data_IF_090350596814
#
_entry.id   IF_090350596814
#
_cell.length_a   1.000
_cell.length_b   1.000
_cell.length_c   1.000
_cell.angle_alpha   90.00
_cell.angle_beta   90.00
_cell.angle_gamma   90.00
#
_symmetry.space_group_name_H-M   'P 1'
#
loop_
_entity.id
_entity.type
_entity.pdbx_description
1 polymer ?
#
# COMPACT_ATOMS: atom_id res chain seq x y z
N UNK A 1 -32.11 12.97 -27.66
CA UNK A 1 -33.38 11.77 -27.01
C UNK A 1 -32.70 11.84 -25.48
N UNK A 2 -33.65 12.31 -24.40
CA UNK A 2 -33.12 12.29 -22.71
C UNK A 2 -34.42 11.23 -22.49
N UNK A 3 -34.30 10.42 -21.72
CA UNK A 3 -35.09 9.38 -21.02
C UNK A 3 -34.75 9.91 -19.09
N UNK A 4 -35.49 10.96 -18.81
CA UNK A 4 -35.51 10.83 -17.57
C UNK A 4 -36.59 9.15 -17.28
N UNK A 5 -35.53 8.37 -15.74
CA UNK A 5 -36.11 7.53 -15.31
C UNK A 5 -36.91 7.91 -13.86
N UNK A 6 -38.09 8.41 -13.60
CA UNK A 6 -38.80 8.73 -12.26
C UNK A 6 -39.16 7.14 -11.87
N UNK A 7 -38.02 7.13 -10.53
CA UNK A 7 -38.22 5.96 -9.42
C UNK A 7 -39.28 6.28 -8.63
N UNK A 8 -39.96 5.80 -8.07
CA UNK A 8 -41.27 5.98 -6.96
C UNK A 8 -40.58 5.43 -5.61
N UNK A 9 -40.86 6.37 -4.51
CA UNK A 9 -41.05 5.77 -2.98
C UNK A 9 -41.91 5.01 -2.85
N UNK A 10 -41.46 3.96 -2.35
CA UNK A 10 -42.51 2.81 -1.24
C UNK A 10 -42.07 2.84 -0.26
N UNK A 11 -43.27 2.99 1.04
CA UNK A 11 -43.31 3.10 2.10
C UNK A 11 -43.25 1.59 2.93
N UNK A 12 -43.12 1.55 3.94
CA UNK A 12 -43.45 1.35 4.99
C UNK A 12 -43.67 -0.50 5.49
N UNK A 13 -42.63 -1.30 6.00
CA UNK A 13 -43.84 -2.74 6.77
C UNK A 13 -42.57 -3.12 7.79
N UNK A 14 -43.22 -2.43 9.34
CA UNK A 14 -43.10 -2.74 10.27
C UNK A 14 -43.06 -4.05 10.63
N UNK A 15 -42.05 -5.10 11.21
CA UNK A 15 -42.52 -6.60 11.41
C UNK A 15 -41.46 -6.87 12.37
N UNK A 16 -41.72 -6.38 13.49
CA UNK A 16 -40.74 -6.81 14.87
C UNK A 16 -41.06 -8.07 15.38
N UNK A 17 -40.08 -8.68 15.35
CA UNK A 17 -39.61 -10.17 15.83
C UNK A 17 -38.51 -9.93 16.24
N UNK A 18 -38.73 -9.74 17.69
CA UNK A 18 -37.59 -10.43 18.64
C UNK A 18 -37.23 -11.70 19.10
N UNK A 19 -36.32 -12.13 18.46
CA UNK A 19 -35.38 -13.66 18.40
C UNK A 19 -34.36 -13.79 19.07
N UNK A 20 -34.50 -14.09 20.31
CA UNK A 20 -33.43 -14.40 21.26
C UNK A 20 -32.43 -15.05 20.88
N UNK A 21 -31.54 -13.89 20.38
CA UNK A 21 -29.70 -14.29 20.09
C UNK A 21 -29.14 -15.14 21.22
N UNK A 22 -28.99 -16.22 21.23
CA UNK A 22 -28.00 -16.72 22.19
C UNK A 22 -26.59 -16.20 21.84
N UNK A 23 -25.88 -15.68 22.76
CA UNK A 23 -24.62 -15.48 22.63
C UNK A 23 -23.52 -16.71 22.68
N UNK A 24 -23.29 -17.09 21.68
CA UNK A 24 -22.17 -18.48 21.96
C UNK A 24 -20.91 -17.79 21.89
N UNK A 25 -20.52 -16.90 23.23
CA UNK A 25 -18.78 -16.85 23.51
C UNK A 25 -18.10 -17.94 22.85
N UNK A 26 -17.88 -18.20 21.55
CA UNK A 26 -16.92 -18.79 20.92
C UNK A 26 -15.25 -17.93 21.28
N UNK A 27 -14.62 -18.61 22.19
CA UNK A 27 -13.07 -18.72 21.89
C UNK A 27 -12.52 -18.35 20.45
N UNK A 28 -12.75 -16.91 19.79
CA UNK A 28 -11.77 -16.46 18.78
C UNK A 28 -10.59 -16.57 19.50
N UNK A 29 -9.85 -17.78 19.56
CA UNK A 29 -8.71 -18.06 19.71
C UNK A 29 -7.56 -17.31 18.65
N UNK A 30 -6.88 -16.60 19.60
CA UNK A 30 -5.93 -15.28 19.06
C UNK A 30 -4.68 -15.92 18.27
N UNK A 31 -5.49 -16.76 17.03
CA UNK A 31 -4.76 -17.19 16.19
C UNK A 31 -4.10 -16.08 15.14
N UNK A 32 -2.89 -15.58 15.05
CA UNK A 32 -2.50 -14.12 14.20
C UNK A 32 -2.73 -14.85 12.97
N UNK A 33 -3.21 -13.97 12.20
CA UNK A 33 -3.44 -14.33 10.56
C UNK A 33 -2.58 -15.13 10.10
N UNK A 34 -2.75 -16.21 9.44
CA UNK A 34 -2.23 -16.69 9.08
C UNK A 34 -1.14 -15.92 7.50
N UNK A 35 0.14 -16.46 7.48
CA UNK A 35 1.11 -15.65 6.63
C UNK A 35 0.48 -15.80 5.15
N UNK A 36 0.85 -14.78 4.22
CA UNK A 36 0.71 -15.08 2.98
C UNK A 36 0.92 -16.31 2.19
N UNK A 37 0.24 -16.73 1.31
CA UNK A 37 0.70 -17.54 0.55
C UNK A 37 0.89 -16.96 -0.94
N UNK A 38 1.85 -16.29 -1.11
CA UNK A 38 2.71 -15.99 -2.40
C UNK A 38 2.00 -16.56 -3.80
N UNK A 39 3.09 -18.03 -3.81
CA UNK A 39 2.88 -18.32 -5.13
C UNK A 39 1.50 -19.01 -5.31
N UNK A 40 0.67 -18.92 -4.77
CA UNK A 40 -0.79 -19.00 -5.25
C UNK A 40 -1.34 -17.72 -5.36
N UNK A 41 -1.06 -16.85 -4.75
CA UNK A 41 -1.69 -15.43 -5.09
C UNK A 41 -1.30 -14.93 -6.39
N UNK A 42 0.41 -15.04 -6.36
CA UNK A 42 0.74 -14.69 -7.85
C UNK A 42 0.93 -15.62 -8.87
N UNK A 43 0.37 -16.86 -9.34
CA UNK A 43 0.77 -17.98 -9.83
C UNK A 43 -0.07 -17.26 -10.76
N UNK A 44 -1.01 -16.68 -11.28
CA UNK A 44 -1.46 -16.29 -13.18
C UNK A 44 -1.42 -14.48 -12.99
N UNK A 45 -0.19 -14.21 -12.72
CA UNK A 45 0.31 -12.63 -12.68
C UNK A 45 1.07 -12.96 -14.21
N UNK A 46 0.75 -11.76 -14.74
CA UNK A 46 1.43 -11.50 -16.24
C UNK A 46 1.94 -10.13 -15.81
N UNK A 47 2.27 -9.17 -15.37
CA UNK A 47 2.89 -8.29 -15.23
C UNK A 47 2.98 -8.10 -13.50
N UNK A 48 4.04 -7.13 -13.57
CA UNK A 48 4.90 -6.88 -12.41
C UNK A 48 5.16 -5.04 -12.45
N UNK A 49 4.40 -3.92 -11.86
CA UNK A 49 4.86 -3.03 -12.12
C UNK A 49 5.57 -2.74 -10.16
N UNK A 50 6.52 -1.84 -10.36
CA UNK A 50 7.32 -1.12 -8.97
C UNK A 50 7.23 0.53 -8.78
N UNK A 51 6.67 0.99 -7.73
CA UNK A 51 6.54 2.43 -7.27
C UNK A 51 7.47 1.93 -6.48
N UNK A 52 7.58 3.76 -6.15
CA UNK A 52 8.59 4.10 -5.43
C UNK A 52 7.98 4.86 -4.59
N UNK A 53 7.84 5.11 -2.99
CA UNK A 53 7.31 5.67 -1.97
C UNK A 53 7.73 7.07 -1.52
N UNK A 54 6.72 8.18 -1.68
CA UNK A 54 7.03 9.43 -1.36
C UNK A 54 8.14 9.86 -0.20
N UNK A 55 8.77 10.47 0.51
CA UNK A 55 9.39 10.66 1.77
C UNK A 55 8.37 10.42 2.76
N UNK A 56 9.44 10.48 4.24
CA UNK A 56 8.88 9.76 5.51
C UNK A 56 7.29 10.97 5.51
N UNK A 57 6.49 10.85 6.30
CA UNK A 57 5.89 12.07 6.28
C UNK A 57 5.60 12.39 8.19
N UNK A 58 6.44 11.72 8.65
CA UNK A 58 6.85 12.39 10.28
C UNK A 58 8.36 12.42 10.34
N UNK A 59 9.09 12.33 9.79
CA UNK A 59 10.59 12.26 9.25
C UNK A 59 11.17 13.44 8.64
N UNK A 60 10.38 13.51 7.57
CA UNK A 60 11.07 14.10 6.20
C UNK A 60 9.54 15.40 5.89
N UNK A 61 9.00 15.58 7.05
CA UNK A 61 7.43 16.35 6.79
C UNK A 61 7.14 17.57 5.72
N UNK A 62 8.56 18.59 5.86
CA UNK A 62 8.44 19.25 4.42
C UNK A 62 8.33 18.98 3.39
N UNK A 63 9.92 17.87 3.13
CA UNK A 63 9.66 17.31 1.79
C UNK A 63 8.62 16.34 1.07
N UNK A 64 8.39 15.29 2.01
CA UNK A 64 6.80 14.91 2.13
C UNK A 64 6.05 16.04 1.16
N UNK A 65 5.23 17.23 2.31
CA UNK A 65 4.39 18.17 2.14
C UNK A 65 4.40 18.39 0.51
N UNK A 66 5.36 18.72 0.19
CA UNK A 66 6.49 19.80 -1.18
C UNK A 66 6.01 18.82 -2.28
N UNK A 67 6.73 17.00 -1.94
CA UNK A 67 6.24 16.20 -3.27
C UNK A 67 5.19 15.61 -3.58
N UNK A 68 4.05 15.37 -2.30
CA UNK A 68 2.58 15.21 -2.49
C UNK A 68 1.88 16.43 -3.00
N UNK A 69 2.20 17.34 -2.90
CA UNK A 69 1.53 19.44 -3.14
C UNK A 69 2.43 18.87 -5.20
N UNK A 70 3.42 19.28 -5.31
CA UNK A 70 4.24 19.40 -6.78
C UNK A 70 4.69 17.98 -7.52
N UNK A 71 4.34 16.83 -7.28
CA UNK A 71 4.91 15.72 -8.02
C UNK A 71 2.74 14.98 -8.07
N UNK A 72 3.02 14.39 -9.35
CA UNK A 72 1.62 13.34 -9.36
C UNK A 72 2.26 12.09 -8.91
N UNK A 73 1.45 11.76 -7.95
CA UNK A 73 1.15 10.65 -7.23
C UNK A 73 -0.14 10.55 -6.59
N UNK A 74 -0.47 9.58 -5.96
CA UNK A 74 -1.49 8.13 -5.96
C UNK A 74 -1.32 7.84 -4.67
N UNK A 75 -2.53 7.22 -3.55
CA UNK A 75 -2.66 6.96 -2.45
C UNK A 75 -3.34 5.26 -2.61
N UNK A 76 -2.27 4.40 -1.98
CA UNK A 76 -2.44 2.90 -1.31
C UNK A 76 -2.84 2.83 -0.14
N UNK A 77 -4.15 1.97 0.37
CA UNK A 77 -3.59 1.63 1.57
C UNK A 77 -2.85 2.84 2.78
N UNK A 78 -3.48 4.03 2.81
CA UNK A 78 -2.64 4.97 3.83
C UNK A 78 -1.21 5.32 3.25
N UNK A 79 -0.71 4.64 2.25
CA UNK A 79 0.65 5.25 1.95
C UNK A 79 0.71 5.74 0.49
N UNK A 80 1.58 6.67 0.21
CA UNK A 80 1.70 7.37 -1.19
C UNK A 80 3.20 7.14 -2.04
N UNK A 81 2.54 7.16 -3.35
CA UNK A 81 3.67 6.77 -3.98
C UNK A 81 3.89 7.76 -5.54
N UNK A 82 5.20 7.79 -5.97
CA UNK A 82 4.97 8.44 -7.03
C UNK A 82 3.87 7.73 -8.10
N UNK A 83 3.64 8.30 -8.78
CA UNK A 83 2.74 7.90 -9.94
C UNK A 83 3.47 7.04 -11.43
N UNK A 84 4.97 7.42 -11.19
CA UNK A 84 5.48 7.25 -12.26
C UNK A 84 5.81 5.81 -12.04
N UNK A 85 6.30 4.65 -12.72
CA UNK A 85 6.47 3.19 -12.46
C UNK A 85 7.71 3.41 -12.72
N UNK A 86 8.73 2.92 -11.80
CA UNK A 86 10.69 2.73 -11.81
C UNK A 86 10.60 1.14 -13.02
N UNK A 87 11.37 2.44 -14.01
CA UNK A 87 12.28 1.22 -15.27
C UNK A 87 13.12 0.42 -14.64
N UNK A 88 12.18 -1.20 -13.63
CA UNK A 88 13.36 -1.96 -13.39
C UNK A 88 13.66 -3.06 -14.50
N UNK A 89 14.46 -3.45 -14.71
CA UNK A 89 15.11 -4.40 -15.84
C UNK A 89 14.33 -5.80 -15.42
N UNK A 90 14.19 -6.89 -16.62
CA UNK A 90 13.03 -7.72 -16.89
C UNK A 90 13.92 -8.62 -15.48
N UNK A 91 15.71 -8.75 -15.63
CA UNK A 91 15.80 -9.78 -15.12
C UNK A 91 15.58 -9.36 -13.21
N UNK A 92 15.03 -8.34 -12.84
CA UNK A 92 15.03 -7.93 -11.60
C UNK A 92 13.48 -8.24 -11.05
N UNK A 93 12.89 -8.09 -12.28
CA UNK A 93 11.54 -8.02 -12.05
C UNK A 93 10.81 -9.83 -11.54
N UNK A 94 11.74 -10.16 -12.51
CA UNK A 94 11.74 -12.32 -12.38
C UNK A 94 12.38 -12.39 -10.91
N UNK A 95 13.30 -11.65 -11.07
CA UNK A 95 14.02 -11.89 -9.63
C UNK A 95 13.23 -11.57 -7.98
N UNK A 96 12.16 -10.48 -8.42
CA UNK A 96 10.95 -9.91 -7.68
C UNK A 96 10.46 -11.46 -6.96
N UNK A 97 9.70 -11.91 -8.22
CA UNK A 97 8.96 -12.94 -8.30
C UNK A 97 9.02 -14.02 -7.83
N UNK A 98 10.46 -14.47 -7.74
CA UNK A 98 11.22 -15.59 -7.33
C UNK A 98 11.28 -15.49 -5.86
N UNK A 99 11.85 -14.03 -5.39
CA UNK A 99 12.07 -13.95 -4.03
C UNK A 99 10.73 -14.15 -3.59
N UNK A 100 9.28 -13.07 -4.08
CA UNK A 100 7.44 -13.97 -3.52
C UNK A 100 7.26 -15.42 -3.51
N UNK A 101 8.17 -16.42 -4.62
CA UNK A 101 7.49 -17.11 -4.65
C UNK A 101 8.17 -18.37 -3.83
N UNK A 102 9.29 -18.08 -3.42
CA UNK A 102 9.96 -19.45 -2.88
C UNK A 102 10.85 -18.82 -1.60
N UNK A 103 10.78 -18.18 -1.51
CA UNK A 103 11.67 -17.20 -0.20
C UNK A 103 10.40 -17.13 0.65
N UNK A 104 10.56 -17.59 2.36
CA UNK A 104 9.88 -16.99 3.35
C UNK A 104 9.89 -15.67 3.47
N UNK A 105 9.37 -14.97 3.02
CA UNK A 105 9.56 -13.31 2.74
C UNK A 105 9.43 -12.94 3.81
N UNK A 106 7.83 -13.30 4.62
CA UNK A 106 7.18 -12.88 5.43
C UNK A 106 7.44 -13.52 7.15
N UNK A 107 7.27 -13.11 8.44
CA UNK A 107 7.53 -13.53 9.31
C UNK A 107 5.77 -13.03 9.81
N UNK A 108 5.70 -13.63 10.96
CA UNK A 108 4.29 -12.92 11.80
C UNK A 108 4.89 -11.58 12.32
N UNK A 109 3.70 -10.64 12.37
CA UNK A 109 3.84 -8.93 13.07
C UNK A 109 4.16 -9.29 14.29
N UNK A 110 5.04 -9.01 14.43
CA UNK A 110 5.82 -8.82 15.60
C UNK A 110 5.53 -7.21 16.85
N UNK A 111 4.45 -6.66 16.18
CA UNK A 111 4.25 -5.32 16.63
C UNK A 111 4.81 -4.27 16.33
N UNK A 112 4.34 -2.85 16.90
CA UNK A 112 4.28 -1.39 15.84
C UNK A 112 5.72 -1.21 16.17
N UNK A 113 5.82 -0.62 15.45
CA UNK A 113 7.69 0.17 15.25
C UNK A 113 7.82 1.66 15.95
N UNK A 114 8.86 1.86 16.21
CA UNK A 114 9.34 3.47 16.86
C UNK A 114 9.15 4.60 15.51
N UNK A 115 8.92 4.02 14.12
CA UNK A 115 9.56 4.88 13.00
C UNK A 115 8.43 5.47 12.79
N UNK A 116 7.24 5.56 14.00
CA UNK A 116 6.29 6.65 13.67
C UNK A 116 4.80 5.50 12.93
N UNK A 117 4.57 4.34 12.82
CA UNK A 117 3.54 3.92 11.90
C UNK A 117 4.61 3.34 10.40
N UNK A 118 3.64 2.82 9.67
CA UNK A 118 4.35 2.14 8.57
C UNK A 118 4.42 3.33 7.59
N UNK A 119 5.46 2.76 6.75
CA UNK A 119 5.96 3.88 5.78
C UNK A 119 6.54 2.78 4.80
N UNK A 120 5.61 3.39 3.22
CA UNK A 120 6.03 2.42 2.05
C UNK A 120 7.33 3.12 1.15
N UNK A 121 8.28 2.14 1.38
CA UNK A 121 9.69 2.86 0.61
C UNK A 121 9.29 2.33 -0.93
N UNK A 122 8.84 1.48 -0.95
CA UNK A 122 8.55 1.03 -2.56
C UNK A 122 6.90 0.07 -2.17
N UNK A 123 6.13 0.18 -3.80
CA UNK A 123 5.44 -0.92 -4.04
C UNK A 123 5.60 -1.55 -5.06
N UNK A 124 5.27 -2.91 -4.61
CA UNK A 124 4.58 -3.94 -5.74
C UNK A 124 4.03 -4.65 -6.25
N UNK A 125 3.47 -4.27 -7.70
CA UNK A 125 1.93 -4.30 -8.03
C UNK A 125 1.70 -6.13 -8.94
N UNK A 126 1.06 -6.93 -8.67
CA UNK A 126 1.40 -7.66 -9.70
C UNK A 126 -0.77 -8.12 -10.08
N UNK A 127 -0.47 -8.01 -11.72
CA UNK A 127 -1.64 -7.91 -12.36
C UNK A 127 -1.54 -9.10 -13.18
N UNK A 128 -3.21 -9.22 -13.45
CA UNK A 128 -3.47 -10.15 -14.68
C UNK A 128 -4.18 -9.47 -16.03
N UNK A 129 -3.85 -8.85 -16.70
CA UNK A 129 -4.24 -8.53 -17.68
C UNK A 129 -4.45 -7.03 -17.34
N UNK A 130 -5.42 -6.37 -16.73
CA UNK A 130 -6.34 -5.27 -15.89
C UNK A 130 -6.32 -5.42 -14.83
N UNK A 131 -6.34 -6.38 -14.25
CA UNK A 131 -6.81 -6.97 -13.05
C UNK A 131 -5.55 -6.91 -11.84
N UNK A 132 -5.75 -6.33 -10.70
CA UNK A 132 -4.83 -6.30 -9.49
C UNK A 132 -4.77 -7.40 -9.44
N UNK A 133 -4.05 -7.96 -9.03
CA UNK A 133 -4.45 -9.27 -8.06
C UNK A 133 -3.49 -9.39 -6.68
N UNK A 134 -2.47 -7.98 -6.27
CA UNK A 134 -1.95 -8.43 -5.11
C UNK A 134 -0.89 -7.02 -5.07
N UNK A 135 -0.85 -6.25 -4.51
CA UNK A 135 -0.07 -4.99 -4.13
C UNK A 135 0.62 -5.14 -2.90
N UNK A 136 1.71 -5.31 -2.72
CA UNK A 136 2.82 -5.20 -1.10
C UNK A 136 3.73 -4.32 -1.68
N UNK A 137 3.26 -3.66 -0.54
CA UNK A 137 3.72 -2.16 0.05
C UNK A 137 4.78 -2.58 1.13
N UNK A 138 6.20 -2.02 0.77
CA UNK A 138 7.56 -2.48 1.74
C UNK A 138 8.24 -2.04 2.64
N UNK A 139 8.13 -1.73 3.82
CA UNK A 139 9.29 -0.34 4.80
C UNK A 139 10.47 -0.66 5.22
N UNK A 140 11.23 -0.73 4.53
CA UNK A 140 12.53 -0.92 4.87
C UNK A 140 13.07 -0.28 6.21
N UNK A 141 12.44 0.58 6.51
CA UNK A 141 12.66 1.17 7.38
C UNK A 141 12.58 0.22 9.18
N UNK A 142 10.81 -0.35 8.55
CA UNK A 142 10.82 -0.87 10.15
C UNK A 142 10.89 -2.63 9.66
N UNK A 143 11.38 -3.03 8.27
CA UNK A 143 11.15 -4.37 8.27
C UNK A 143 9.56 -4.97 8.02
N UNK A 144 9.12 -3.98 7.66
CA UNK A 144 7.93 -4.74 7.22
C UNK A 144 7.00 -4.51 6.09
N UNK A 145 5.71 -5.62 5.77
CA UNK A 145 4.90 -5.48 4.52
C UNK A 145 3.84 -5.44 4.89
N UNK A 146 3.35 -4.61 3.97
CA UNK A 146 1.25 -5.02 3.87
C UNK A 146 1.21 -5.72 2.45
N UNK A 147 0.15 -6.38 2.59
CA UNK A 147 -0.11 -7.06 1.29
C UNK A 147 -1.63 -6.57 1.58
N UNK A 148 -1.90 -6.24 -0.01
CA UNK A 148 -3.33 -5.96 0.07
C UNK A 148 -3.68 -6.66 -1.37
N UNK A 149 -4.73 -7.06 -1.20
CA UNK A 149 -5.14 -8.23 -2.23
C UNK A 149 -7.06 -7.99 -2.21
N UNK A 150 -7.91 -8.42 -3.54
CA UNK A 150 -9.68 -7.67 -3.48
C UNK A 150 -10.01 -8.42 -1.79
N UNK A 151 -9.64 -9.63 -1.61
CA UNK A 151 -10.04 -10.39 -0.12
C UNK A 151 -9.19 -10.62 0.53
N UNK A 152 -8.24 -10.00 0.93
CA UNK A 152 -7.19 -10.22 1.86
C UNK A 152 -6.13 -8.36 2.20
N UNK A 153 -6.24 -7.72 3.29
CA UNK A 153 -5.37 -7.02 3.37
C UNK A 153 -4.67 -7.69 4.88
N UNK A 154 -2.92 -7.67 4.87
CA UNK A 154 -2.23 -8.25 6.16
C UNK A 154 -1.04 -7.20 6.18
N UNK A 155 -0.71 -7.08 7.76
CA UNK A 155 0.63 -6.52 7.90
C UNK A 155 1.84 -7.57 8.60
N UNK A 156 2.54 -7.87 8.12
CA UNK A 156 3.59 -8.93 8.40
C UNK A 156 5.27 -7.98 8.72
N UNK A 157 5.88 -8.59 9.25
CA UNK A 157 7.43 -8.50 9.76
C UNK A 157 7.98 -9.03 8.12
N UNK A 158 9.11 -8.58 7.68
CA UNK A 158 10.00 -9.27 6.60
C UNK A 158 10.81 -10.07 7.46
N UNK A 159 11.17 -11.53 6.59
CA UNK A 159 12.05 -12.31 7.39
C UNK A 159 13.38 -11.58 6.69
N UNK A 160 14.72 -11.97 7.66
CA UNK A 160 15.80 -11.39 7.69
C UNK A 160 16.42 -12.04 6.14
N UNK A 161 16.24 -12.33 5.74
CA UNK A 161 16.34 -13.53 4.07
C UNK A 161 15.62 -12.43 2.89
N UNK A 162 14.30 -12.44 3.27
CA UNK A 162 13.48 -11.68 2.84
C UNK A 162 13.95 -10.21 2.27
N UNK A 163 14.19 -9.44 3.63
CA UNK A 163 14.31 -8.44 3.97
C UNK A 163 15.77 -8.05 2.75
N UNK A 164 16.67 -8.71 2.79
CA UNK A 164 17.77 -8.87 2.84
C UNK A 164 18.11 -8.95 0.99
N UNK A 165 16.90 -10.02 0.88
CA UNK A 165 17.38 -9.86 -0.91
C UNK A 165 16.22 -8.66 -1.74
N UNK A 166 14.89 -8.43 -0.76
CA UNK A 166 14.35 -7.58 -1.54
C UNK A 166 15.23 -5.67 -1.83
N UNK A 167 15.71 -5.82 -0.35
CA UNK A 167 16.91 -4.82 -0.83
C UNK A 167 18.18 -4.46 -1.49
N UNK A 168 18.50 -5.84 -1.95
CA UNK A 168 19.50 -5.77 -3.00
C UNK A 168 19.08 -5.87 -4.02
N UNK A 169 17.90 -5.83 -4.34
CA UNK A 169 16.94 -5.08 -6.05
C UNK A 169 16.52 -3.99 -6.02
N UNK A 170 16.03 -3.24 -5.13
CA UNK A 170 14.70 -2.23 -4.73
C UNK A 170 15.80 -1.06 -4.63
N UNK A 171 17.07 -1.36 -3.93
CA UNK A 171 17.27 -0.03 -3.43
C UNK A 171 18.33 0.85 -4.76
N UNK A 172 18.63 0.03 -5.59
CA UNK A 172 19.19 0.82 -6.72
C UNK A 172 18.31 1.12 -7.39
N UNK A 173 17.24 1.50 -7.55
CA UNK A 173 16.19 1.85 -8.33
C UNK A 173 15.65 3.44 -7.95
N UNK A 174 15.93 3.83 -6.67
CA UNK A 174 15.62 4.62 -6.31
C UNK A 174 16.15 6.15 -7.33
N UNK A 175 15.01 6.98 -7.92
CA UNK A 175 14.57 7.72 -8.73
C UNK A 175 14.45 9.02 -8.58
N UNK A 176 13.50 9.22 -8.05
CA UNK A 176 12.23 10.39 -7.52
C UNK A 176 12.60 10.59 -6.56
N UNK A 177 12.62 9.93 -5.40
CA UNK A 177 12.50 10.21 -3.84
C UNK A 177 14.26 11.26 -3.23
N UNK A 178 14.17 12.36 -3.19
CA UNK A 178 14.86 13.11 -2.82
C UNK A 178 15.93 12.55 -1.70
N UNK A 179 17.09 13.16 -1.58
CA UNK A 179 18.47 12.31 -0.22
C UNK A 179 17.20 12.75 1.13
N UNK A 180 17.09 11.64 2.04
CA UNK A 180 16.97 11.62 3.48
C UNK A 180 17.55 13.25 4.41
N UNK A 181 16.50 13.57 4.54
CA UNK A 181 16.62 14.75 5.08
C UNK A 181 15.75 15.12 6.32
N UNK A 182 16.74 15.14 7.67
CA UNK A 182 15.25 15.42 8.62
C UNK A 182 15.54 16.91 8.53
N UNK A 183 14.47 17.20 9.19
CA UNK A 183 13.79 18.71 8.94
C UNK A 183 13.80 19.09 10.51
N UNK A 184 14.88 20.45 10.50
CA UNK A 184 15.55 21.18 11.35
C UNK A 184 14.28 21.48 12.33
N UNK A 185 13.15 21.30 11.90
CA UNK A 185 12.27 22.19 12.59
C UNK A 185 11.50 23.26 12.31
N UNK A 186 12.20 23.91 10.95
CA UNK A 186 11.81 24.89 10.31
C UNK A 186 10.71 24.89 9.95
N UNK A 187 9.50 25.72 9.90
CA UNK A 187 8.10 26.09 9.02
C UNK A 187 8.69 25.94 7.87
N UNK A 188 7.83 24.91 6.85
CA UNK A 188 7.40 25.00 5.57
C UNK A 188 7.46 25.99 4.84
N UNK A 189 7.92 26.22 3.76
CA UNK A 189 7.78 27.76 3.11
C UNK A 189 5.83 27.58 2.57
N UNK A 190 5.23 29.10 3.07
CA UNK A 190 3.74 29.08 2.54
C UNK A 190 3.41 28.91 1.31
N UNK A 191 2.60 27.64 0.98
CA UNK A 191 2.17 27.57 -0.72
C UNK A 191 1.86 28.86 -1.59
N UNK A 192 3.04 28.84 -2.68
CA UNK A 192 1.95 29.97 -3.43
C UNK A 192 0.49 29.80 -3.48
N UNK A 193 0.01 31.14 -4.17
CA UNK A 193 -1.31 30.90 -3.79
C UNK A 193 -1.87 30.13 -5.56
N UNK A 194 -2.97 29.26 -4.92
CA UNK A 194 -3.39 29.04 -6.04
C UNK A 194 -4.28 29.83 -7.16
N UNK A 195 -3.31 29.83 -8.68
CA UNK A 195 -3.85 30.89 -9.30
C UNK A 195 -5.43 29.96 -10.04
N UNK A 196 -6.46 30.09 -9.54
CA UNK A 196 -8.21 29.75 -10.59
C UNK A 196 -7.94 30.88 -11.64
N UNK A 197 -7.60 29.82 -12.34
CA UNK A 197 -7.71 30.32 -14.06
C UNK A 197 -9.58 30.72 -14.22
N UNK A 198 -10.07 32.07 -13.88
CA UNK A 198 -11.47 31.88 -14.01
C UNK A 198 -11.75 31.98 -16.18
N UNK A 199 -12.42 31.07 -16.14
CA UNK A 199 -12.81 30.90 -17.72
C UNK A 199 -13.74 31.78 -17.56
N UNK A 200 -13.60 32.91 -18.76
CA UNK A 200 -15.06 34.24 -18.89
C UNK A 200 -15.63 33.53 -20.08
#
# INVERSE_FOLDING_TARGET
MHRLLRFARTLLGSGTLFGAVGLLFGNASDLAPPLPDFPRLLANATAVTVYEGLPHPLWEKRTFTEERRTKTNFELAGEFFYAEPLAVPATDLQGLEQIFRTTKVCVPFRGEKFCGGFHADYLIEWQKGEARLASVLLCFGCHELKLVAPDLAVRTDLSEAGFAALRSILTRYRQHRPPFKIDDGKKAPKPPPVRVEVKM
#
